data_IF_598473766364
#
_entry.id   IF_598473766364
#
_cell.length_a   1.000
_cell.length_b   1.000
_cell.length_c   1.000
_cell.angle_alpha   90.00
_cell.angle_beta   90.00
_cell.angle_gamma   90.00
#
_symmetry.space_group_name_H-M   'P 1'
#
loop_
_entity.id
_entity.type
_entity.pdbx_description
1 polymer ?
#
# COMPACT_ATOMS: atom_id res chain seq x y z
N UNK A 1 6.49 33.19 -22.10
CA UNK A 1 6.83 32.11 -20.86
C UNK A 1 6.12 30.50 -21.11
N UNK A 2 7.24 29.88 -21.44
CA UNK A 2 7.43 28.18 -21.54
C UNK A 2 6.40 27.80 -20.85
N UNK A 3 4.87 26.87 -20.77
CA UNK A 3 4.66 26.15 -20.02
C UNK A 3 5.37 25.08 -19.86
N UNK A 4 6.23 25.15 -18.49
CA UNK A 4 6.68 23.46 -18.66
C UNK A 4 5.83 22.41 -18.25
N UNK A 5 5.28 21.54 -19.29
CA UNK A 5 4.61 20.61 -19.31
C UNK A 5 5.23 19.00 -18.44
N UNK A 6 4.45 19.48 -17.01
CA UNK A 6 4.94 18.16 -16.46
C UNK A 6 4.64 16.72 -17.04
N UNK A 7 5.34 15.79 -17.67
CA UNK A 7 5.66 14.88 -18.18
C UNK A 7 5.77 14.23 -17.35
N UNK A 8 5.13 13.00 -16.68
CA UNK A 8 5.15 12.37 -15.56
C UNK A 8 5.24 10.54 -16.58
N UNK A 9 6.24 10.06 -16.00
CA UNK A 9 6.40 8.99 -16.71
C UNK A 9 5.88 8.09 -15.93
N UNK A 10 5.87 6.76 -16.20
CA UNK A 10 5.58 5.58 -15.08
C UNK A 10 6.28 5.68 -13.97
N UNK A 11 5.82 5.41 -12.71
CA UNK A 11 5.29 5.33 -11.65
C UNK A 11 5.84 6.66 -10.40
N UNK A 12 5.51 7.79 -10.96
CA UNK A 12 6.40 8.90 -10.28
C UNK A 12 5.24 9.55 -9.45
N UNK A 13 5.33 8.88 -7.89
CA UNK A 13 4.65 9.02 -6.87
C UNK A 13 4.56 10.91 -6.41
N UNK A 14 3.53 11.42 -5.64
CA UNK A 14 2.97 12.71 -5.25
C UNK A 14 3.64 12.02 -3.45
N UNK A 15 3.84 13.69 -2.75
CA UNK A 15 3.80 13.36 -1.15
C UNK A 15 3.82 14.69 -1.29
N UNK A 16 2.61 14.80 -0.35
CA UNK A 16 1.93 16.60 0.44
C UNK A 16 2.57 16.58 1.74
N UNK A 17 3.29 17.31 2.15
CA UNK A 17 3.87 18.27 3.54
C UNK A 17 2.77 18.93 3.59
N UNK A 18 1.79 19.82 3.11
CA UNK A 18 1.10 20.59 3.21
C UNK A 18 0.02 21.02 2.18
N UNK A 19 -0.53 21.78 2.25
CA UNK A 19 -1.28 22.45 1.12
C UNK A 19 -0.30 23.83 0.19
N UNK A 20 0.71 23.59 1.15
CA UNK A 20 1.54 25.24 0.44
C UNK A 20 2.48 24.30 0.20
N UNK A 21 3.08 22.93 -0.26
CA UNK A 21 4.43 22.43 -0.05
C UNK A 21 3.68 21.14 -0.42
N UNK A 22 3.92 20.44 -2.18
CA UNK A 22 3.73 19.12 -2.60
C UNK A 22 5.04 19.08 -3.54
N UNK A 23 5.44 17.67 -2.99
CA UNK A 23 6.97 17.00 -4.07
C UNK A 23 6.41 16.32 -4.88
N UNK A 24 6.70 16.89 -6.35
CA UNK A 24 6.84 16.26 -7.28
C UNK A 24 7.74 15.01 -8.18
N UNK A 25 7.92 14.02 -8.00
CA UNK A 25 8.60 12.84 -8.77
C UNK A 25 8.41 13.68 -10.71
N UNK A 26 9.82 14.11 -11.08
CA UNK A 26 9.94 14.25 -12.03
C UNK A 26 10.89 13.44 -13.55
N UNK A 27 11.02 13.46 -14.42
CA UNK A 27 12.08 12.91 -14.66
C UNK A 27 13.17 13.58 -14.84
N UNK A 28 12.87 15.13 -14.29
CA UNK A 28 14.53 15.79 -14.19
C UNK A 28 15.10 15.65 -12.78
N UNK A 29 14.21 14.64 -11.87
CA UNK A 29 14.43 14.62 -10.16
C UNK A 29 13.05 14.85 -9.64
N UNK A 30 13.25 15.04 -7.85
CA UNK A 30 12.11 15.56 -7.17
C UNK A 30 12.25 17.31 -7.03
N UNK A 31 11.12 17.29 -7.19
CA UNK A 31 10.82 19.33 -7.38
C UNK A 31 9.81 19.72 -6.47
N UNK A 32 10.18 20.44 -5.17
CA UNK A 32 9.17 20.94 -3.99
C UNK A 32 8.42 21.83 -4.64
N UNK A 33 7.00 21.79 -4.70
CA UNK A 33 6.36 23.01 -5.79
C UNK A 33 5.21 23.64 -4.54
N UNK A 34 5.42 24.98 -4.82
CA UNK A 34 4.86 25.95 -3.87
C UNK A 34 3.51 26.36 -4.97
N UNK A 35 2.67 26.30 -4.54
CA UNK A 35 1.49 27.11 -5.45
C UNK A 35 1.59 28.41 -5.00
N UNK A 36 0.94 29.05 -5.98
CA UNK A 36 0.57 28.69 -7.32
C UNK A 36 1.52 28.23 -8.21
N UNK A 37 3.04 29.19 -8.41
CA UNK A 37 4.04 28.74 -9.54
C UNK A 37 5.12 28.54 -9.35
N UNK A 38 5.50 28.17 -7.89
CA UNK A 38 7.25 28.08 -7.54
C UNK A 38 7.81 26.82 -7.70
N UNK A 39 8.94 26.65 -8.37
CA UNK A 39 9.26 24.89 -8.66
C UNK A 39 10.87 25.15 -7.92
N UNK A 40 11.15 24.44 -7.16
CA UNK A 40 12.58 24.26 -6.81
C UNK A 40 12.75 22.85 -7.20
N UNK A 41 14.10 22.48 -7.48
CA UNK A 41 14.77 21.13 -7.92
C UNK A 41 15.33 21.02 -6.32
N UNK A 42 14.90 19.83 -5.94
CA UNK A 42 15.44 18.90 -4.59
C UNK A 42 16.70 18.33 -4.86
N UNK A 43 16.24 17.41 -5.53
CA UNK A 43 16.84 16.29 -6.30
C UNK A 43 17.25 15.87 -7.79
N UNK A 44 18.15 16.19 -8.27
CA UNK A 44 18.76 15.10 -9.50
C UNK A 44 18.47 14.12 -9.85
N UNK A 45 18.16 13.06 -8.82
CA UNK A 45 17.95 11.72 -9.12
C UNK A 45 16.78 11.58 -10.05
N UNK A 46 16.55 10.79 -10.66
CA UNK A 46 15.35 10.55 -11.45
C UNK A 46 14.36 9.42 -10.32
N UNK A 47 13.26 10.44 -9.67
CA UNK A 47 12.90 9.12 -8.79
C UNK A 47 11.90 8.50 -8.97
N UNK A 48 11.88 7.29 -8.81
CA UNK A 48 10.22 6.43 -9.10
C UNK A 48 9.65 6.24 -7.82
N UNK A 49 9.51 6.82 -6.56
CA UNK A 49 8.71 7.02 -5.50
C UNK A 49 9.23 8.42 -4.83
N UNK A 50 8.25 9.44 -4.05
CA UNK A 50 8.54 10.05 -3.02
C UNK A 50 7.95 9.82 -1.46
N UNK A 51 8.83 10.24 -0.49
CA UNK A 51 7.88 9.58 0.65
C UNK A 51 8.06 10.88 1.96
N UNK A 52 7.05 11.66 2.24
CA UNK A 52 7.33 12.55 3.11
C UNK A 52 7.18 11.89 4.21
N UNK A 53 7.72 12.17 5.73
CA UNK A 53 7.30 11.78 6.63
C UNK A 53 7.68 13.18 7.33
N UNK A 54 6.27 13.10 8.33
CA UNK A 54 6.14 14.32 9.09
C UNK A 54 6.75 14.57 10.38
N UNK A 55 7.11 13.40 11.02
CA UNK A 55 7.58 13.48 12.89
C UNK A 55 9.26 13.63 12.86
N UNK A 56 9.76 13.38 11.39
CA UNK A 56 11.63 13.85 10.95
C UNK A 56 11.51 15.37 10.21
N UNK A 57 9.96 15.09 9.50
CA UNK A 57 9.88 16.62 8.29
C UNK A 57 11.29 16.54 7.44
N UNK A 58 11.17 14.83 7.12
CA UNK A 58 12.13 14.63 5.75
C UNK A 58 11.54 13.90 4.73
N UNK A 59 12.21 14.52 3.73
CA UNK A 59 11.55 13.71 2.17
C UNK A 59 12.33 12.60 1.91
N UNK A 60 12.07 11.55 1.35
CA UNK A 60 12.59 10.41 1.03
C UNK A 60 12.23 10.06 -0.75
N UNK A 61 13.49 10.34 -1.30
CA UNK A 61 13.96 10.33 -2.60
C UNK A 61 14.22 8.64 -3.04
N UNK A 62 12.99 7.74 -3.53
CA UNK A 62 12.94 6.61 -4.10
C UNK A 62 13.96 6.65 -5.43
N UNK A 63 14.92 6.04 -6.02
CA UNK A 63 15.86 5.70 -7.18
C UNK A 63 16.01 4.66 -7.47
N UNK A 64 17.48 4.50 -8.13
CA UNK A 64 18.14 3.39 -8.94
C UNK A 64 18.94 4.01 -8.27
N UNK A 65 20.03 3.39 -7.49
CA UNK A 65 19.80 2.14 -6.81
C UNK A 65 19.36 2.24 -5.28
N UNK A 66 18.83 2.90 -5.17
CA UNK A 66 18.62 3.34 -3.27
C UNK A 66 17.76 5.15 -3.35
N UNK A 67 18.41 5.14 -2.31
CA UNK A 67 17.18 5.93 -1.01
C UNK A 67 17.54 7.09 -1.26
N UNK A 68 17.20 8.31 -1.57
CA UNK A 68 18.18 9.94 -0.70
C UNK A 68 16.94 10.54 0.22
N UNK A 69 17.75 10.87 1.41
CA UNK A 69 17.00 11.60 2.44
C UNK A 69 17.19 12.96 2.55
N UNK A 70 16.13 14.15 1.99
CA UNK A 70 16.44 15.43 2.12
C UNK A 70 16.09 16.25 3.78
N UNK A 71 16.33 16.41 4.23
CA UNK A 71 15.71 17.41 5.49
C UNK A 71 14.64 18.66 4.45
N UNK A 72 13.47 18.17 4.91
CA UNK A 72 12.03 19.44 4.36
C UNK A 72 12.85 21.18 4.28
N UNK A 73 13.54 21.96 5.40
CA UNK A 73 13.56 23.28 5.93
C UNK A 73 14.55 23.67 5.12
N UNK A 74 15.47 23.18 4.62
CA UNK A 74 16.34 23.49 3.73
C UNK A 74 16.96 22.68 2.36
N UNK A 75 16.39 21.97 2.30
CA UNK A 75 16.53 21.02 1.39
C UNK A 75 18.19 20.44 1.65
N UNK A 76 18.77 19.95 2.26
CA UNK A 76 19.82 19.44 2.51
C UNK A 76 19.93 18.18 2.58
N UNK A 77 20.89 17.49 1.98
CA UNK A 77 21.21 15.81 1.81
C UNK A 77 21.34 15.62 3.31
N UNK A 78 20.79 14.64 3.65
CA UNK A 78 21.18 13.96 5.28
C UNK A 78 21.73 12.82 4.63
N UNK A 79 20.94 12.03 3.88
CA UNK A 79 21.32 10.42 4.00
C UNK A 79 21.16 9.65 2.45
N UNK A 80 22.14 9.01 2.13
CA UNK A 80 21.93 8.82 0.89
C UNK A 80 22.37 7.03 0.93
N UNK A 81 20.85 6.06 0.87
CA UNK A 81 20.97 5.07 1.24
C UNK A 81 21.26 3.90 -0.27
N UNK A 82 22.08 3.44 -0.66
CA UNK A 82 22.55 2.22 -1.39
C UNK A 82 21.44 0.76 -0.83
N UNK A 83 20.17 0.69 -1.32
CA UNK A 83 19.47 -0.27 -0.89
C UNK A 83 19.30 -1.21 -1.59
N UNK A 84 19.73 -1.81 -1.44
CA UNK A 84 19.35 -3.47 -2.60
C UNK A 84 20.87 -3.63 -3.67
N UNK A 85 21.19 -3.98 -4.46
CA UNK A 85 21.78 -4.22 -5.48
C UNK A 85 21.57 -3.13 -6.89
N UNK A 86 22.87 -2.18 -7.30
CA UNK A 86 23.03 -1.24 -7.74
C UNK A 86 21.66 -0.81 -9.29
N UNK A 87 20.98 -1.69 -9.43
CA UNK A 87 19.63 -2.30 -10.58
C UNK A 87 18.54 -2.51 -9.81
N UNK A 88 18.41 -2.18 -8.59
CA UNK A 88 16.76 -2.05 -8.13
C UNK A 88 16.92 -0.87 -8.16
N UNK A 89 15.26 -0.57 -8.29
CA UNK A 89 15.19 0.96 -8.10
C UNK A 89 13.89 0.57 -7.07
N UNK A 90 13.95 1.61 -5.96
CA UNK A 90 13.09 1.51 -4.89
C UNK A 90 12.02 1.76 -5.22
N UNK A 91 10.51 0.97 -5.31
CA UNK A 91 9.40 1.62 -5.62
C UNK A 91 8.25 1.79 -4.73
N UNK A 92 8.91 1.61 -3.55
CA UNK A 92 7.78 1.52 -2.26
C UNK A 92 8.60 1.94 -0.95
N UNK A 93 8.11 3.00 -0.01
CA UNK A 93 8.59 3.64 0.55
C UNK A 93 7.33 3.40 1.94
N UNK A 94 7.59 3.34 3.08
CA UNK A 94 6.92 3.01 4.26
C UNK A 94 7.73 3.03 5.28
N UNK A 95 7.30 4.00 6.60
CA UNK A 95 7.84 4.34 8.24
C UNK A 95 7.11 3.04 8.81
N UNK A 96 7.67 2.40 10.21
CA UNK A 96 7.38 1.59 11.06
C UNK A 96 7.71 2.57 12.40
N UNK A 97 7.40 1.69 13.13
CA UNK A 97 8.07 2.37 14.93
C UNK A 97 9.92 1.94 14.66
N UNK A 98 9.89 1.10 13.99
CA UNK A 98 11.64 0.92 13.93
C UNK A 98 12.34 1.30 12.95
N UNK A 99 12.05 1.96 11.59
CA UNK A 99 12.48 3.17 10.74
C UNK A 99 11.90 2.68 9.63
N UNK A 100 12.62 2.80 8.51
CA UNK A 100 12.02 2.90 6.75
C UNK A 100 11.88 1.31 6.51
N UNK A 101 11.11 1.01 5.40
CA UNK A 101 11.18 0.04 4.72
C UNK A 101 11.38 0.36 3.13
N UNK A 102 11.90 -0.33 1.94
CA UNK A 102 12.00 0.25 0.75
C UNK A 102 11.94 -0.76 0.13
N UNK A 103 11.05 -0.95 -0.60
CA UNK A 103 10.68 -2.26 -1.90
C UNK A 103 11.06 -1.79 -2.97
N UNK A 104 11.65 -3.04 -3.87
CA UNK A 104 12.04 -2.94 -5.15
C UNK A 104 11.03 -3.69 -5.74
N UNK A 105 11.09 -4.05 -7.25
CA UNK A 105 11.02 -5.45 -7.83
C UNK A 105 11.56 -6.98 -7.61
N UNK A 106 12.94 -6.77 -7.18
CA UNK A 106 13.90 -7.06 -6.66
C UNK A 106 14.28 -7.81 -5.29
N UNK A 107 13.37 -7.14 -4.63
CA UNK A 107 13.91 -7.15 -2.87
C UNK A 107 13.40 -5.90 -2.01
N UNK A 108 13.77 -6.47 -0.60
CA UNK A 108 13.46 -5.75 0.29
C UNK A 108 13.94 -5.09 1.12
N UNK A 109 14.66 -3.81 1.55
CA UNK A 109 15.41 -2.76 2.88
C UNK A 109 14.66 -2.56 3.93
N UNK A 110 15.35 -2.78 5.01
CA UNK A 110 14.98 -2.06 6.15
C UNK A 110 16.07 -1.38 6.79
N UNK A 111 15.81 0.30 7.14
CA UNK A 111 16.82 1.11 7.07
C UNK A 111 16.33 1.53 8.88
N UNK A 112 17.14 1.66 9.77
CA UNK A 112 16.88 2.16 10.82
C UNK A 112 17.97 3.30 10.81
N UNK A 113 16.92 5.00 10.46
CA UNK A 113 17.83 5.90 10.89
C UNK A 113 18.54 5.99 11.98
N UNK A 114 18.39 5.83 13.22
CA UNK A 114 18.98 5.82 14.46
C UNK A 114 20.45 4.85 14.50
N UNK A 115 20.59 3.87 14.24
CA UNK A 115 21.50 3.02 14.67
C UNK A 115 22.21 3.18 13.01
N UNK A 116 21.87 3.56 12.10
CA UNK A 116 21.66 3.36 10.52
C UNK A 116 22.30 2.15 10.12
N UNK A 117 21.57 1.27 10.76
CA UNK A 117 21.75 -0.67 10.00
C UNK A 117 20.76 -0.24 9.13
N UNK A 118 21.28 -1.24 7.86
CA UNK A 118 20.74 -1.35 6.65
C UNK A 118 20.70 -2.90 6.56
N UNK A 119 19.38 -3.73 6.37
CA UNK A 119 19.34 -5.06 6.19
C UNK A 119 19.13 -4.93 4.65
N UNK A 120 19.20 -5.69 4.25
CA UNK A 120 18.52 -6.15 2.65
C UNK A 120 18.29 -8.25 3.02
N UNK A 121 16.62 -8.07 2.17
CA UNK A 121 15.97 -8.92 2.38
C UNK A 121 16.01 -9.45 0.75
N UNK A 122 15.93 -10.18 0.57
CA UNK A 122 15.99 -10.95 -1.30
C UNK A 122 15.94 -12.72 -1.22
N UNK A 123 16.05 -12.71 -2.49
CA UNK A 123 15.74 -14.44 -2.76
C UNK A 123 17.41 -14.95 -2.64
N UNK A 124 18.09 -14.12 -2.58
CA UNK A 124 19.74 -14.88 -2.90
C UNK A 124 19.99 -15.24 -1.46
N UNK A 125 19.67 -13.93 -0.39
CA UNK A 125 20.32 -14.33 0.74
C UNK A 125 19.03 -15.25 1.13
N UNK A 126 18.29 -15.65 1.05
CA UNK A 126 17.21 -16.36 0.92
C UNK A 126 16.23 -16.21 2.61
N UNK A 127 16.42 -15.11 2.48
CA UNK A 127 15.03 -14.15 3.22
C UNK A 127 13.92 -14.21 3.26
N UNK A 128 13.52 -14.34 1.92
CA UNK A 128 12.36 -13.70 1.54
C UNK A 128 11.61 -14.69 0.46
N UNK A 129 10.27 -15.45 0.77
CA UNK A 129 10.03 -16.75 -0.56
C UNK A 129 9.18 -15.75 -1.77
N UNK A 130 9.64 -14.35 -1.95
CA UNK A 130 8.67 -13.61 -2.87
C UNK A 130 10.10 -13.11 -3.52
N UNK A 131 9.99 -12.33 -5.33
CA UNK A 131 10.41 -11.41 -5.45
C UNK A 131 10.93 -10.39 -5.57
N UNK A 132 9.87 -9.33 -4.87
CA UNK A 132 10.47 -8.02 -4.70
C UNK A 132 8.48 -7.61 -3.99
N UNK A 133 8.74 -6.66 -3.44
CA UNK A 133 7.65 -5.95 -2.79
C UNK A 133 7.50 -4.25 -3.13
N UNK A 134 5.87 -4.23 -3.83
CA UNK A 134 5.85 -3.47 -4.82
C UNK A 134 4.99 -1.96 -4.48
N UNK A 135 4.47 -2.48 -3.47
CA UNK A 135 3.13 -1.65 -2.33
C UNK A 135 3.73 -1.94 -0.93
N UNK A 136 3.38 -1.55 0.01
CA UNK A 136 3.63 -1.46 1.09
C UNK A 136 2.24 -0.94 2.06
N UNK A 137 2.75 -1.37 3.36
CA UNK A 137 1.63 -0.32 4.53
C UNK A 137 1.65 -1.04 5.80
N UNK A 138 1.92 0.13 6.61
CA UNK A 138 1.70 -0.30 8.32
C UNK A 138 0.34 0.12 8.58
N UNK A 139 -0.19 -0.67 9.38
CA UNK A 139 -1.76 -0.51 10.31
C UNK A 139 -0.97 0.16 11.49
N UNK A 140 -2.26 0.20 12.23
CA UNK A 140 -2.16 1.05 13.65
C UNK A 140 -1.34 -0.19 14.76
N UNK A 141 -1.31 -1.03 14.65
CA UNK A 141 -0.71 -2.14 15.59
C UNK A 141 0.66 -2.14 15.06
N UNK A 142 1.02 -1.70 13.80
CA UNK A 142 2.69 -0.98 13.80
C UNK A 142 3.11 -2.41 12.84
N UNK A 143 1.81 -3.34 12.16
CA UNK A 143 2.18 -4.45 11.11
C UNK A 143 2.53 -3.85 10.13
N UNK A 144 3.85 -4.38 9.44
CA UNK A 144 4.29 -4.27 8.03
C UNK A 144 3.41 -5.04 7.25
N UNK A 145 2.76 -4.40 6.12
CA UNK A 145 2.18 -5.15 5.23
C UNK A 145 2.62 -5.18 3.46
N UNK A 146 2.52 -6.03 3.13
CA UNK A 146 3.88 -6.37 1.99
C UNK A 146 2.67 -6.96 0.44
N UNK A 147 2.96 -6.09 -0.33
CA UNK A 147 2.25 -6.60 -1.78
C UNK A 147 3.13 -7.07 -2.55
N UNK A 148 3.17 -8.45 -3.15
CA UNK A 148 3.88 -8.61 -3.89
C UNK A 148 3.43 -9.28 -5.35
N UNK A 149 3.86 -9.77 -6.53
CA UNK A 149 3.48 -10.15 -7.26
C UNK A 149 2.95 -11.59 -6.98
N UNK A 150 3.55 -12.52 -6.01
CA UNK A 150 2.25 -13.48 -5.39
C UNK A 150 1.44 -13.41 -4.55
N UNK A 151 0.70 -12.56 -4.00
CA UNK A 151 -0.16 -12.04 -2.98
C UNK A 151 0.50 -11.08 -2.03
N UNK A 152 -0.35 -11.32 -0.78
CA UNK A 152 -0.22 -10.45 0.30
C UNK A 152 0.90 -11.29 1.53
N UNK A 153 1.57 -10.62 2.10
CA UNK A 153 2.49 -11.23 3.37
C UNK A 153 2.01 -10.13 4.47
N UNK A 154 3.04 -10.56 5.23
CA UNK A 154 2.55 -9.79 6.38
C UNK A 154 4.32 -9.85 6.88
N UNK A 155 5.23 -8.76 7.70
CA UNK A 155 6.13 -9.18 8.37
C UNK A 155 6.28 -9.63 10.25
N UNK A 156 6.48 -10.45 10.15
CA UNK A 156 6.83 -11.05 11.68
C UNK A 156 7.83 -10.78 12.80
N UNK A 157 8.29 -9.27 12.59
CA UNK A 157 9.26 -8.98 14.20
C UNK A 157 9.94 -9.80 14.84
N UNK A 158 9.36 -10.84 15.66
CA UNK A 158 9.65 -11.90 16.63
C UNK A 158 10.90 -12.66 15.87
N UNK A 159 10.51 -13.12 14.81
CA UNK A 159 11.52 -13.76 14.50
C UNK A 159 11.87 -13.71 12.87
N UNK A 160 11.85 -11.93 12.89
CA UNK A 160 12.48 -11.71 11.47
C UNK A 160 12.45 -12.16 9.92
N UNK A 161 10.74 -12.43 10.08
CA UNK A 161 10.08 -13.56 8.48
C UNK A 161 9.16 -12.59 8.16
N UNK A 162 8.62 -13.27 7.25
CA UNK A 162 7.59 -12.81 6.46
C UNK A 162 6.46 -14.00 6.19
N UNK A 163 5.17 -13.83 6.22
CA UNK A 163 4.48 -14.96 6.68
C UNK A 163 3.28 -14.48 5.58
N UNK A 164 3.26 -15.37 4.70
CA UNK A 164 2.01 -15.22 3.70
C UNK A 164 0.92 -15.41 3.95
N UNK A 165 -0.36 -14.07 3.71
CA UNK A 165 -1.54 -14.38 4.64
C UNK A 165 -2.62 -15.24 3.31
N UNK A 166 -3.14 -16.33 3.79
CA UNK A 166 -3.72 -17.39 3.70
C UNK A 166 -5.62 -16.92 2.99
N UNK A 167 -5.44 -16.74 1.37
CA UNK A 167 -6.84 -16.80 1.42
C UNK A 167 -7.09 -17.24 -0.21
N UNK A 168 -8.52 -18.31 -0.59
CA UNK A 168 -8.21 -18.35 -2.06
C UNK A 168 -7.94 -17.66 -3.20
N UNK A 169 -8.52 -16.30 -2.87
CA UNK A 169 -8.76 -15.16 -3.67
C UNK A 169 -7.59 -14.34 -3.91
N UNK A 170 -6.02 -14.54 -3.11
CA UNK A 170 -5.04 -13.93 -2.93
C UNK A 170 -4.13 -14.87 -3.17
N UNK A 171 -3.94 -14.72 -4.68
CA UNK A 171 -2.04 -15.76 -4.90
C UNK A 171 -1.91 -14.68 -6.22
N UNK A 172 -2.18 -13.18 -6.40
CA UNK A 172 -1.89 -12.44 -7.52
C UNK A 172 -1.08 -11.44 -6.93
N UNK A 173 -1.14 -10.60 -8.14
CA UNK A 173 0.01 -9.20 -8.19
C UNK A 173 -0.59 -8.03 -7.35
N UNK A 174 -0.13 -8.39 -5.39
CA UNK A 174 -0.86 -6.81 -4.99
C UNK A 174 -0.42 -5.29 -5.60
N UNK A 175 -1.00 -4.60 -5.69
CA UNK A 175 -1.00 -3.54 -6.86
C UNK A 175 -0.79 -2.08 -5.75
N UNK A 176 -1.64 -2.19 -4.81
CA UNK A 176 -2.02 -1.22 -3.52
C UNK A 176 -2.66 -2.14 -2.17
N UNK A 177 -1.73 -1.37 -1.01
CA UNK A 177 -2.44 -1.62 0.27
C UNK A 177 -2.36 -0.59 0.94
N UNK A 178 -3.95 -0.09 1.57
CA UNK A 178 -4.56 0.34 2.26
C UNK A 178 -5.06 0.11 3.50
N UNK A 179 -3.94 0.43 4.96
CA UNK A 179 -4.92 0.31 6.30
C UNK A 179 -5.88 1.61 5.93
N UNK A 180 -7.00 1.10 6.44
CA UNK A 180 -8.55 2.48 6.80
C UNK A 180 -9.27 2.27 7.97
N UNK A 181 -9.24 3.66 8.95
CA UNK A 181 -9.94 3.81 9.97
C UNK A 181 -9.40 2.50 11.05
N UNK A 182 -8.21 2.53 11.15
CA UNK A 182 -7.54 1.16 12.10
C UNK A 182 -8.74 0.09 11.85
N UNK A 183 -9.72 -0.61 11.20
CA UNK A 183 -10.12 -1.37 10.81
C UNK A 183 -10.41 -2.10 9.93
N UNK A 184 -9.95 -1.53 8.85
CA UNK A 184 -9.78 -2.75 7.30
C UNK A 184 -8.93 -2.32 6.72
N UNK A 185 -8.53 -3.44 6.04
CA UNK A 185 -7.24 -3.71 5.40
C UNK A 185 -7.64 -3.81 3.59
N UNK A 186 -7.33 -2.60 2.83
CA UNK A 186 -7.83 -2.51 1.19
C UNK A 186 -7.01 -2.57 0.59
N UNK A 187 -6.97 -3.11 -0.44
CA UNK A 187 -6.19 -4.36 -1.22
C UNK A 187 -6.71 -3.72 -2.79
N UNK A 188 -5.78 -3.68 -3.52
CA UNK A 188 -5.73 -3.52 -5.06
C UNK A 188 -4.89 -4.85 -5.71
N UNK A 189 -5.92 -5.40 -6.68
CA UNK A 189 -5.47 -6.69 -7.44
C UNK A 189 -5.60 -6.96 -8.88
N UNK A 190 -4.91 -7.39 -9.91
CA UNK A 190 -4.84 -7.36 -11.40
C UNK A 190 -6.43 -7.89 -11.47
N UNK A 191 -7.48 -8.79 -10.31
CA UNK A 191 -8.87 -8.84 -10.99
C UNK A 191 -9.70 -7.91 -9.92
N UNK A 192 -9.19 -7.20 -9.28
CA UNK A 192 -10.41 -5.95 -8.32
C UNK A 192 -9.67 -5.79 -7.27
N UNK A 193 -10.15 -5.31 -6.38
CA UNK A 193 -10.27 -4.76 -4.98
C UNK A 193 -10.36 -6.07 -3.63
N UNK A 194 -9.48 -6.39 -2.98
CA UNK A 194 -9.90 -7.26 -1.49
C UNK A 194 -9.91 -6.06 -0.62
N UNK A 195 -10.92 -6.60 0.45
CA UNK A 195 -10.77 -5.73 2.01
C UNK A 195 -10.90 -6.79 2.71
N UNK A 196 -10.13 -6.77 4.49
CA UNK A 196 -10.59 -8.07 5.51
C UNK A 196 -10.36 -6.96 6.27
N UNK A 197 -11.13 -7.25 7.85
CA UNK A 197 -11.13 -6.55 9.00
C UNK A 197 -10.12 -6.46 9.43
N UNK A 198 -9.53 -5.75 10.14
CA UNK A 198 -8.17 -6.18 10.77
C UNK A 198 -8.22 -6.67 12.30
N UNK A 199 -9.51 -6.16 12.75
CA UNK A 199 -9.79 -6.64 14.22
C UNK A 199 -10.33 -7.90 14.33
N UNK A 200 -11.26 -8.75 13.10
CA UNK A 200 -11.51 -9.71 13.17
C UNK A 200 -10.03 -10.52 13.08
N UNK A 201 -9.25 -10.07 11.81
CA UNK A 201 -8.34 -10.80 11.59
C UNK A 201 -7.14 -11.08 12.94
N UNK A 202 -7.26 -9.92 13.67
CA UNK A 202 -6.03 -10.52 15.07
C UNK A 202 -6.77 -11.44 15.97
N UNK A 203 -8.10 -11.07 15.92
CA UNK A 203 -8.70 -12.03 16.74
C UNK A 203 -8.77 -13.37 15.94
N UNK A 204 -8.88 -13.69 15.47
CA UNK A 204 -9.07 -15.31 14.75
C UNK A 204 -7.89 -15.79 13.84
N UNK A 205 -7.15 -15.02 13.71
CA UNK A 205 -5.66 -15.30 13.34
C UNK A 205 -5.80 -15.60 11.55
N UNK A 206 -7.13 -15.21 11.00
CA UNK A 206 -7.26 -15.40 9.82
C UNK A 206 -7.84 -14.24 8.59
N UNK A 207 -7.73 -14.31 7.56
CA UNK A 207 -8.31 -13.20 7.10
C UNK A 207 -9.12 -13.51 6.42
N UNK A 208 -10.63 -12.46 6.61
CA UNK A 208 -11.67 -12.67 6.11
C UNK A 208 -12.32 -11.82 4.77
N UNK A 209 -12.22 -12.25 3.86
CA UNK A 209 -11.95 -11.38 2.57
C UNK A 209 -13.32 -10.92 1.60
N UNK A 210 -13.25 -9.57 1.84
CA UNK A 210 -14.67 -9.34 0.85
C UNK A 210 -13.77 -8.80 -0.67
N UNK A 211 -14.63 -9.18 -2.04
CA UNK A 211 -13.75 -9.44 -3.13
C UNK A 211 -14.78 -8.41 -3.76
N UNK A 212 -14.23 -7.25 -4.40
CA UNK A 212 -14.73 -6.15 -5.86
C UNK A 212 -14.64 -6.43 -6.43
N UNK A 213 -15.37 -6.19 -7.70
CA UNK A 213 -15.01 -6.41 -9.28
C UNK A 213 -15.91 -5.80 -9.70
N UNK A 214 -16.60 -5.37 -10.82
CA UNK A 214 -17.54 -4.61 -12.16
C UNK A 214 -18.76 -5.07 -11.98
N UNK A 215 -18.71 -6.41 -11.22
CA UNK A 215 -20.39 -7.07 -10.91
C UNK A 215 -20.88 -6.25 -9.65
N UNK A 216 -20.02 -6.01 -8.75
CA UNK A 216 -20.52 -5.83 -6.89
C UNK A 216 -20.07 -4.15 -6.51
N UNK A 217 -19.43 -3.45 -7.26
CA UNK A 217 -18.86 -1.90 -6.64
C UNK A 217 -17.30 -1.58 -7.63
N UNK A 218 -16.69 -2.39 -8.04
CA UNK A 218 -15.55 -1.76 -8.78
C UNK A 218 -15.14 -2.13 -10.14
N UNK A 219 -15.66 -0.87 -10.96
CA UNK A 219 -15.73 -0.59 -12.41
C UNK A 219 -14.68 -0.24 -13.11
N UNK A 220 -13.11 -0.27 -11.83
CA UNK A 220 -11.65 -0.01 -12.86
C UNK A 220 -11.31 -1.02 -13.34
N UNK A 221 -10.45 -1.09 -14.86
CA UNK A 221 -9.81 -2.03 -15.00
C UNK A 221 -8.31 -1.16 -14.40
N UNK A 222 -7.66 -2.82 -13.57
CA UNK A 222 -6.97 -3.25 -12.91
C UNK A 222 -6.15 -1.88 -11.53
N UNK A 223 -6.66 -1.99 -10.75
CA UNK A 223 -6.09 -1.27 -9.68
C UNK A 223 -4.64 -0.54 -9.66
N UNK A 224 -4.07 0.58 -10.32
CA UNK A 224 -2.55 0.59 -10.50
C UNK A 224 -1.80 0.62 -8.96
N UNK A 225 -0.43 0.35 -9.41
CA UNK A 225 0.81 0.71 -8.25
C UNK A 225 0.73 1.65 -7.41
N UNK A 226 0.60 1.55 -6.13
CA UNK A 226 0.26 2.72 -5.18
C UNK A 226 -1.07 3.72 -5.89
N UNK A 227 -2.08 3.18 -6.37
CA UNK A 227 -2.77 4.34 -7.09
C UNK A 227 -4.45 4.80 -5.67
N UNK A 228 -3.64 4.23 -4.67
CA UNK A 228 -5.11 4.90 -3.64
C UNK A 228 -4.78 5.67 -3.04
N UNK A 229 -5.20 6.57 -2.55
CA UNK A 229 -5.52 7.71 -1.50
C UNK A 229 -6.55 8.23 -0.38
N UNK A 230 -6.40 7.66 0.67
CA UNK A 230 -7.48 8.03 1.60
C UNK A 230 -7.56 9.49 2.24
N UNK A 231 -8.83 9.76 2.25
CA UNK A 231 -9.06 11.38 2.66
C UNK A 231 -9.01 10.96 3.92
N UNK A 232 -8.98 12.46 4.98
CA UNK A 232 -9.45 12.33 6.60
C UNK A 232 -11.05 12.34 6.77
N UNK A 233 -11.75 12.66 5.69
CA UNK A 233 -13.53 12.67 5.78
C UNK A 233 -13.75 10.75 5.90
N UNK A 234 -12.75 10.04 5.24
CA UNK A 234 -12.98 8.46 5.46
C UNK A 234 -13.57 8.25 4.09
N UNK A 235 -12.74 8.89 2.88
CA UNK A 235 -13.29 8.03 0.88
C UNK A 235 -11.85 7.96 1.11
N UNK A 236 -11.63 6.50 0.46
CA UNK A 236 -11.05 6.12 -0.16
C UNK A 236 -10.88 5.91 -2.16
N UNK A 237 -10.18 7.05 -2.35
CA UNK A 237 -9.83 7.30 -3.52
C UNK A 237 -9.09 6.04 -4.42
N UNK A 238 -9.52 5.05 -5.53
CA UNK A 238 -8.68 4.39 -6.46
C UNK A 238 -8.70 4.27 -7.47
N UNK A 239 -7.83 4.66 -8.43
CA UNK A 239 -7.29 5.04 -9.29
C UNK A 239 -7.11 3.68 -10.44
N UNK A 240 -7.24 3.64 -11.41
CA UNK A 240 -7.56 2.53 -12.53
C UNK A 240 -6.89 3.07 -13.91
N UNK A 241 -7.04 1.86 -15.09
CA UNK A 241 -6.40 2.32 -15.75
C UNK A 241 -7.73 2.72 -16.99
N UNK A 242 -8.98 2.59 -16.54
CA UNK A 242 -10.24 3.18 -16.97
C UNK A 242 -10.94 4.35 -16.13
N UNK A 243 -10.74 4.62 -14.70
CA UNK A 243 -11.75 5.14 -14.27
C UNK A 243 -11.46 5.30 -12.59
N UNK A 244 -11.48 6.83 -12.10
CA UNK A 244 -11.24 6.70 -10.62
C UNK A 244 -12.65 6.03 -10.20
N UNK A 245 -12.20 5.44 -9.15
CA UNK A 245 -13.59 4.75 -8.22
C UNK A 245 -12.96 5.67 -6.81
N UNK A 246 -14.45 5.21 -6.17
CA UNK A 246 -14.60 6.08 -4.33
C UNK A 246 -15.29 4.87 -3.77
N UNK A 247 -14.54 4.69 -2.95
CA UNK A 247 -15.13 3.66 -1.32
C UNK A 247 -15.16 4.63 -0.51
N UNK A 248 -16.86 5.21 -0.48
CA UNK A 248 -16.91 5.93 0.76
C UNK A 248 -17.09 4.76 2.58
N UNK A 249 -16.30 5.27 3.06
CA UNK A 249 -16.46 4.21 4.38
C UNK A 249 -16.56 4.97 5.56
N UNK A 250 -17.69 6.33 5.38
CA UNK A 250 -18.32 6.80 6.53
C UNK A 250 -19.79 6.07 6.93
N UNK A 251 -20.50 5.52 6.22
CA UNK A 251 -21.84 4.96 5.50
C UNK A 251 -21.81 3.39 6.06
N UNK A 252 -20.64 2.66 5.94
CA UNK A 252 -20.74 1.06 6.31
C UNK A 252 -20.70 0.37 7.27
N UNK A 253 -21.28 -0.34 7.73
CA UNK A 253 -20.80 -1.46 8.78
C UNK A 253 -20.28 -2.34 8.36
N UNK A 254 -18.52 -2.42 8.10
CA UNK A 254 -17.54 -3.22 7.26
C UNK A 254 -17.23 -4.21 8.77
N UNK A 255 -18.70 -4.68 9.82
CA UNK A 255 -18.41 -5.65 10.73
C UNK A 255 -19.92 -6.56 9.86
N UNK A 256 -19.79 -7.11 8.99
CA UNK A 256 -21.00 -8.03 8.65
C UNK A 256 -21.68 -9.21 9.32
N UNK A 257 -22.64 -8.51 10.53
CA UNK A 257 -22.76 -10.11 10.59
C UNK A 257 -23.31 -11.07 9.91
N UNK A 258 -22.69 -12.02 9.63
CA UNK A 258 -22.84 -13.03 8.48
C UNK A 258 -24.35 -13.28 8.40
N UNK A 259 -24.89 -13.38 7.47
CA UNK A 259 -26.24 -13.47 6.41
C UNK A 259 -26.49 -14.82 6.81
N UNK A 260 -27.35 -14.81 8.04
CA UNK A 260 -27.65 -16.35 8.05
C UNK A 260 -28.55 -16.84 6.81
N UNK A 261 -27.90 -17.76 5.92
CA UNK A 261 -28.80 -17.99 4.71
C UNK A 261 -29.62 -18.96 5.46
N UNK A 262 -31.03 -18.90 4.88
CA UNK A 262 -31.95 -19.72 5.37
C UNK A 262 -32.44 -20.36 4.01
N UNK A 263 -33.10 -21.51 4.03
CA UNK A 263 -33.80 -21.96 2.51
C UNK A 263 -35.22 -22.42 3.10
N UNK A 264 -35.77 -21.22 3.11
CA UNK A 264 -37.41 -21.10 3.16
C UNK A 264 -38.44 -21.73 2.23
N UNK A 265 -37.70 -22.17 1.29
CA UNK A 265 -38.67 -23.12 0.40
C UNK A 265 -37.42 -23.90 -0.89
N UNK A 266 -38.11 -25.08 -0.73
CA UNK A 266 -37.66 -26.39 -1.85
C UNK A 266 -38.77 -26.48 -2.63
N UNK A 267 -38.72 -26.75 -3.79
CA UNK A 267 -39.90 -27.04 -4.65
C UNK A 267 -41.83 -26.26 -4.88
N UNK A 268 -41.56 -25.50 -3.99
CA UNK A 268 -42.80 -24.44 -3.70
C UNK A 268 -43.35 -25.53 -2.54
N UNK A 269 -42.75 -25.73 -1.35
CA UNK A 269 -42.85 -26.22 -0.27
C UNK A 269 -42.21 -25.41 0.65
N UNK A 270 -42.75 -25.25 2.00
CA UNK A 270 -42.33 -24.43 2.97
C UNK A 270 -41.09 -25.02 4.25
N UNK A 271 -40.37 -24.68 4.43
CA UNK A 271 -39.41 -25.76 5.09
C UNK A 271 -39.68 -25.13 6.56
N UNK A 272 -39.91 -25.77 7.78
CA UNK A 272 -39.68 -25.03 9.16
C UNK A 272 -38.48 -25.40 9.54
N UNK A 273 -38.22 -23.85 9.74
CA UNK A 273 -36.47 -23.67 10.75
C UNK A 273 -36.82 -23.94 12.22
N UNK A 274 -36.40 -24.70 12.95
CA UNK A 274 -36.31 -24.94 14.10
C UNK A 274 -35.03 -24.53 14.59
N UNK A 275 -34.73 -23.58 15.55
CA UNK A 275 -33.98 -22.36 16.11
C UNK A 275 -32.64 -23.18 16.62
N UNK A 276 -32.49 -24.37 16.24
CA UNK A 276 -31.05 -25.16 16.69
C UNK A 276 -30.90 -26.31 15.82
N UNK A 277 -30.90 -26.29 14.23
CA UNK A 277 -30.22 -26.98 13.74
C UNK A 277 -29.62 -26.50 12.44
N UNK A 278 -27.65 -26.50 12.36
CA UNK A 278 -27.10 -26.31 11.09
C UNK A 278 -26.97 -27.66 10.26
N UNK A 279 -27.79 -28.76 10.12
CA UNK A 279 -28.26 -29.59 9.21
C UNK A 279 -29.80 -29.71 8.96
N UNK A 280 -30.03 -29.71 7.19
CA UNK A 280 -31.05 -30.52 6.75
C UNK A 280 -31.70 -31.78 6.79
N UNK A 281 -32.88 -32.27 7.49
CA UNK A 281 -33.32 -33.43 6.92
C UNK A 281 -34.04 -33.87 5.72
#
# INVERSE_FOLDING_TARGET
MNKSHISGSYYHGISVKSKDTIYLCGTTGLQAFYPPDNLELISNQIPMISYYDPELDWILVGSCPGVQIYDCKNHMLIENIQALHTHYCIVSIVKDNNGFWFGSYKGLSRFNPISKDLKNYTRENKDIPFLGVISMNVDSKNTLWLGTTSGLYRYISKVDSFEKISGELINSHISFIQSCKDTLLVLGSTDGIYSFNLKLFYQKGKADFNYYNQLNGYQGDEPRQNGSYMTPEGKLYIGSNTKLSVMDLTHRNWDPKPVKLFVSKVNNRFIKLTENSDTFI
#
